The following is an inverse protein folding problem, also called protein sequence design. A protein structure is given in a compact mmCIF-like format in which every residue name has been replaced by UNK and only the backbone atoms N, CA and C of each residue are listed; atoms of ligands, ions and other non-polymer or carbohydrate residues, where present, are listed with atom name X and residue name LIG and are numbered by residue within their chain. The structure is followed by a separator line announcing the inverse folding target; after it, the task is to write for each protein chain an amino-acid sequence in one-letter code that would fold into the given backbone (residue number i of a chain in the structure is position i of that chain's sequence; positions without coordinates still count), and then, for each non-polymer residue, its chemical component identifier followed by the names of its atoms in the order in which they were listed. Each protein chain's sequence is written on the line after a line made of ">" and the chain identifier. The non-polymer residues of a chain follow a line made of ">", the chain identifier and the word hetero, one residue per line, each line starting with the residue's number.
data_IF_419792387387
#
_entry.id   IF_419792387387
#
_cell.length_a   1.000
_cell.length_b   1.000
_cell.length_c   1.000
_cell.angle_alpha   90.00
_cell.angle_beta   90.00
_cell.angle_gamma   90.00
#
_symmetry.space_group_name_H-M   'P 1'
#
loop_
_entity.id
_entity.type
_entity.pdbx_description
1 polymer ?
#
# COMPACT_ATOMS: atom_id res chain seq x y z
N UNK A 1 -17.39 0.46 34.83
CA UNK A 1 -16.83 1.23 33.96
C UNK A 1 -16.37 0.14 32.49
N UNK A 2 -17.46 -0.13 31.55
CA UNK A 2 -17.32 -0.89 31.08
C UNK A 2 -16.78 -0.06 29.68
N UNK A 3 -15.12 -0.78 29.37
CA UNK A 3 -14.77 -0.34 27.96
C UNK A 3 -14.93 -1.50 26.73
N UNK A 4 -15.81 -0.06 26.13
CA UNK A 4 -16.10 -0.23 24.96
C UNK A 4 -15.29 -1.25 23.61
N UNK A 5 -14.93 -2.49 23.84
CA UNK A 5 -13.83 -3.00 23.19
C UNK A 5 -14.84 -3.24 21.60
N UNK A 6 -14.71 -2.00 20.88
CA UNK A 6 -15.11 -2.24 19.01
C UNK A 6 -15.21 -0.78 18.11
N UNK A 7 -14.87 0.22 18.75
CA UNK A 7 -14.59 1.51 18.49
C UNK A 7 -13.49 1.45 17.82
N UNK A 8 -13.16 0.13 16.95
CA UNK A 8 -12.17 0.71 15.60
C UNK A 8 -12.68 1.44 14.54
N UNK A 9 -12.59 2.55 14.40
CA UNK A 9 -13.29 3.40 13.16
C UNK A 9 -13.46 2.79 12.24
N UNK A 10 -14.55 2.06 11.59
CA UNK A 10 -14.41 1.36 10.70
C UNK A 10 -14.52 2.60 9.35
N UNK A 11 -13.51 2.68 9.30
CA UNK A 11 -13.47 3.73 7.86
C UNK A 11 -13.89 2.48 6.84
N UNK A 12 -15.41 2.60 6.14
CA UNK A 12 -16.18 1.80 5.40
C UNK A 12 -15.45 2.95 4.48
N UNK A 13 -15.01 1.57 3.35
CA UNK A 13 -14.09 1.55 2.27
C UNK A 13 -14.81 2.05 1.10
N UNK A 14 -16.14 2.43 1.11
CA UNK A 14 -16.90 2.89 0.36
C UNK A 14 -17.00 4.47 0.38
N UNK A 15 -16.93 5.13 1.74
CA UNK A 15 -16.80 6.48 2.56
C UNK A 15 -14.71 6.87 2.14
N UNK A 16 -13.98 5.90 2.02
CA UNK A 16 -12.43 6.68 1.59
C UNK A 16 -12.78 6.72 0.00
N UNK A 17 -13.75 5.17 -0.63
CA UNK A 17 -13.75 5.57 -2.03
C UNK A 17 -14.54 6.41 -2.55
N UNK A 18 -15.18 7.78 -2.01
CA UNK A 18 -15.90 8.82 -2.14
C UNK A 18 -15.01 9.89 -1.73
N UNK A 19 -14.24 10.06 -0.81
CA UNK A 19 -13.53 11.01 -0.30
C UNK A 19 -12.54 10.67 -1.25
N UNK A 20 -11.50 9.81 -1.67
CA UNK A 20 -10.41 9.69 -3.17
C UNK A 20 -11.10 10.45 -4.45
N UNK A 21 -12.50 9.62 -4.80
CA UNK A 21 -13.27 10.20 -5.96
C UNK A 21 -12.99 11.64 -6.03
N UNK A 22 -13.70 12.02 -4.71
CA UNK A 22 -13.95 13.76 -4.92
C UNK A 22 -12.59 14.91 -4.94
N UNK A 23 -11.84 13.99 -4.23
CA UNK A 23 -10.22 15.04 -3.98
C UNK A 23 -9.83 14.39 -5.66
N UNK A 24 -10.20 13.75 -6.62
CA UNK A 24 -9.69 13.89 -8.16
C UNK A 24 -10.71 14.62 -8.95
N UNK A 25 -11.83 14.88 -8.51
CA UNK A 25 -12.20 15.81 -9.11
C UNK A 25 -13.36 14.77 -10.12
N UNK A 26 -13.12 13.39 -9.83
CA UNK A 26 -14.32 12.45 -10.93
C UNK A 26 -15.85 12.45 -10.43
N UNK A 27 -16.18 12.25 -11.36
CA UNK A 27 -17.90 12.21 -11.14
C UNK A 27 -17.92 10.35 -10.66
N UNK A 28 -19.66 10.13 -10.25
CA UNK A 28 -19.22 8.82 -10.01
C UNK A 28 -18.95 7.93 -11.07
N UNK A 29 -19.64 8.64 -12.28
CA UNK A 29 -20.19 7.84 -13.37
C UNK A 29 -18.99 8.00 -14.63
N UNK A 30 -18.16 8.69 -14.07
CA UNK A 30 -16.47 8.51 -15.15
C UNK A 30 -15.91 7.41 -14.00
N UNK A 31 -15.67 7.08 -12.86
CA UNK A 31 -15.27 6.57 -11.66
C UNK A 31 -15.76 4.65 -12.63
N UNK A 32 -17.19 4.77 -12.52
CA UNK A 32 -17.88 3.84 -13.06
C UNK A 32 -17.27 3.10 -14.15
N UNK A 33 -17.35 3.61 -15.33
CA UNK A 33 -16.67 3.79 -17.08
C UNK A 33 -15.68 3.16 -16.60
N UNK A 34 -14.74 3.61 -15.97
CA UNK A 34 -13.25 3.22 -16.01
C UNK A 34 -13.04 1.80 -14.88
N UNK A 35 -14.24 1.39 -13.98
CA UNK A 35 -13.95 0.43 -13.39
C UNK A 35 -15.50 -0.39 -14.07
N UNK A 36 -15.48 -0.68 -14.96
CA UNK A 36 -16.15 -1.45 -16.15
C UNK A 36 -17.67 -1.60 -15.29
N UNK A 37 -18.16 -0.73 -14.37
CA UNK A 37 -19.42 -0.61 -13.60
C UNK A 37 -20.27 0.00 -13.45
N UNK A 38 -21.52 0.13 -13.34
CA UNK A 38 -22.31 1.05 -13.31
C UNK A 38 -22.27 2.31 -12.00
N UNK A 39 -22.29 3.63 -12.30
CA UNK A 39 -22.29 4.96 -11.65
C UNK A 39 -23.13 4.76 -10.20
N UNK A 40 -24.79 3.86 -10.37
CA UNK A 40 -25.41 3.46 -9.32
C UNK A 40 -24.88 2.76 -8.35
N UNK A 41 -24.24 1.76 -9.04
CA UNK A 41 -23.63 0.79 -8.05
C UNK A 41 -22.50 1.80 -7.09
N UNK A 42 -21.83 2.38 -7.86
CA UNK A 42 -20.49 3.47 -7.16
C UNK A 42 -21.51 4.31 -5.72
N UNK A 43 -22.42 4.77 -6.56
CA UNK A 43 -23.07 5.66 -5.01
C UNK A 43 -23.59 4.61 -4.22
N UNK A 44 -24.01 3.66 -4.71
CA UNK A 44 -24.49 2.82 -3.16
C UNK A 44 -23.36 1.84 -2.63
N UNK A 45 -22.23 1.80 -2.88
CA UNK A 45 -21.06 2.00 -2.14
C UNK A 45 -20.57 2.97 -1.26
N UNK A 46 -20.33 3.69 -1.79
CA UNK A 46 -20.05 5.30 -1.61
C UNK A 46 -20.90 5.43 -0.14
N UNK A 47 -22.10 4.97 -0.14
CA UNK A 47 -22.64 4.96 0.95
C UNK A 47 -23.09 4.39 1.68
N UNK A 48 -22.21 2.61 2.00
CA UNK A 48 -22.25 1.84 2.44
C UNK A 48 -23.51 1.22 2.22
N UNK A 49 -24.30 1.04 1.39
CA UNK A 49 -25.74 0.26 0.64
C UNK A 49 -25.05 -1.37 0.59
N UNK A 50 -24.00 -1.08 -0.43
CA UNK A 50 -23.67 -2.22 -1.06
C UNK A 50 -21.93 -2.10 -0.37
N UNK A 51 -21.57 -3.93 -0.16
CA UNK A 51 -20.34 -4.07 -0.47
C UNK A 51 -19.58 -4.26 -1.77
N UNK A 52 -18.12 -4.02 -1.74
CA UNK A 52 -17.55 -4.16 -2.89
C UNK A 52 -17.02 -5.77 -2.91
N UNK A 53 -17.62 -5.82 -4.07
CA UNK A 53 -17.13 -7.47 -4.33
C UNK A 53 -15.61 -7.76 -4.64
N UNK A 54 -14.78 -8.78 -4.24
CA UNK A 54 -13.61 -8.97 -4.44
C UNK A 54 -13.15 -8.28 -6.24
N UNK A 55 -13.76 -8.87 -7.12
CA UNK A 55 -13.43 -8.44 -8.66
C UNK A 55 -13.53 -7.29 -8.79
N UNK A 56 -14.36 -5.94 -8.52
CA UNK A 56 -14.59 -4.62 -8.46
C UNK A 56 -13.71 -4.22 -7.14
N UNK A 57 -12.82 -4.82 -6.22
CA UNK A 57 -11.88 -4.55 -5.49
C UNK A 57 -10.36 -3.74 -6.68
N UNK A 58 -9.66 -4.55 -7.34
CA UNK A 58 -9.32 -4.84 -8.25
C UNK A 58 -9.36 -3.41 -9.13
N UNK A 59 -10.78 -3.27 -10.14
CA UNK A 59 -11.10 -2.58 -11.01
C UNK A 59 -10.86 -0.77 -10.60
N UNK A 60 -11.81 -0.95 -8.92
CA UNK A 60 -12.00 0.45 -8.50
C UNK A 60 -10.51 0.68 -8.25
N UNK A 61 -9.30 -0.16 -7.67
CA UNK A 61 -8.33 0.35 -7.16
C UNK A 61 -7.43 0.91 -8.10
N UNK A 62 -7.75 0.31 -9.27
CA UNK A 62 -6.96 0.77 -10.74
C UNK A 62 -7.70 1.72 -11.07
N UNK A 63 -8.87 2.30 -11.17
CA UNK A 63 -9.08 2.62 -12.13
C UNK A 63 -9.53 4.57 -11.48
N UNK A 64 -9.43 4.43 -9.68
CA UNK A 64 -9.15 5.14 -8.97
C UNK A 64 -8.05 5.55 -8.96
N UNK A 65 -6.89 4.71 -8.54
CA UNK A 65 -5.52 4.97 -8.39
C UNK A 65 -5.04 5.85 -7.18
N UNK A 66 -5.38 5.79 -6.35
CA UNK A 66 -5.32 6.87 -4.85
C UNK A 66 -4.77 5.67 -3.88
N UNK A 67 -3.86 6.34 -3.58
CA UNK A 67 -2.87 5.70 -2.20
C UNK A 67 -3.11 5.39 -1.15
N UNK A 68 -4.43 5.86 -0.70
CA UNK A 68 -5.08 5.83 0.34
C UNK A 68 -6.62 4.95 0.51
N UNK A 69 -6.53 4.42 -1.12
CA UNK A 69 -7.71 3.43 -1.33
C UNK A 69 -7.25 2.46 -1.32
N UNK A 70 -5.64 2.18 -1.62
CA UNK A 70 -5.02 0.87 -1.79
C UNK A 70 -4.79 0.41 -0.59
N UNK A 71 -4.66 1.53 0.37
CA UNK A 71 -4.07 0.86 1.94
C UNK A 71 -5.32 0.68 2.36
N UNK A 72 -6.95 1.19 2.31
CA UNK A 72 -8.11 1.05 2.58
C UNK A 72 -8.04 -0.84 2.26
N UNK A 73 -8.05 -1.03 0.77
CA UNK A 73 -8.09 -2.36 0.22
C UNK A 73 -7.23 -3.48 1.30
N UNK A 74 -5.72 -2.84 1.62
CA UNK A 74 -5.21 -4.01 2.31
C UNK A 74 -5.84 -4.20 3.35
N UNK A 75 -6.03 -2.68 3.94
CA UNK A 75 -6.45 -3.46 5.82
C UNK A 75 -7.68 -4.12 5.70
N UNK A 76 -8.72 -3.96 4.90
CA UNK A 76 -10.12 -4.89 4.78
C UNK A 76 -9.06 -6.41 4.45
N UNK A 77 -8.43 -6.82 3.38
CA UNK A 77 -8.30 -7.91 2.91
C UNK A 77 -7.54 -8.75 4.06
N UNK A 78 -6.09 -8.03 5.09
CA UNK A 78 -5.70 -8.55 5.99
C UNK A 78 -5.71 -8.35 7.45
N UNK A 79 -7.15 -7.74 7.44
CA UNK A 79 -7.60 -7.60 9.21
C UNK A 79 -7.07 -6.61 9.51
N UNK A 80 -6.54 -5.31 9.21
CA UNK A 80 -5.49 -4.67 9.75
C UNK A 80 -4.11 -4.93 9.85
N UNK A 81 -3.61 -6.50 9.12
CA UNK A 81 -2.06 -6.72 9.63
C UNK A 81 -1.15 -6.34 8.13
N UNK A 82 -0.07 -5.23 8.36
CA UNK A 82 0.36 -4.38 7.36
C UNK A 82 -0.73 -3.51 7.20
N UNK A 83 -1.74 -3.05 7.32
CA UNK A 83 -1.91 -1.92 6.61
C UNK A 83 -1.97 -0.86 8.00
N UNK A 84 -0.70 -0.17 7.41
CA UNK A 84 -0.82 0.64 8.78
C UNK A 84 -1.47 2.27 8.70
N UNK A 85 -1.98 2.60 9.51
CA UNK A 85 -2.51 3.73 9.21
C UNK A 85 -2.23 5.19 9.42
N UNK A 86 -2.61 5.93 8.04
CA UNK A 86 -1.94 6.85 8.05
C UNK A 86 -2.47 8.36 9.09
N UNK A 87 -3.24 7.77 9.68
CA UNK A 87 -3.45 8.56 10.66
C UNK A 87 -2.42 9.37 11.82
N UNK A 88 -2.25 10.98 11.65
CA UNK A 88 -1.50 11.42 12.52
C UNK A 88 0.03 11.75 11.30
N UNK A 89 0.11 11.88 10.60
CA UNK A 89 1.43 11.77 9.72
C UNK A 89 0.74 13.04 8.91
N UNK A 90 1.11 14.44 8.94
CA UNK A 90 0.71 16.18 8.52
C UNK A 90 0.99 15.35 6.81
N UNK A 91 -0.07 16.03 6.18
CA UNK A 91 -0.16 15.58 4.64
C UNK A 91 0.93 16.78 4.02
N UNK A 92 2.01 17.36 4.97
CA UNK A 92 3.22 17.98 3.98
C UNK A 92 4.18 16.45 3.83
N UNK A 93 4.50 17.29 2.21
CA UNK A 93 5.54 16.58 1.53
C UNK A 93 6.55 16.59 2.70
N UNK A 94 7.36 17.18 2.95
CA UNK A 94 8.52 17.49 3.82
C UNK A 94 8.73 16.78 5.26
N UNK A 95 7.75 16.89 5.67
CA UNK A 95 7.22 15.97 7.49
C UNK A 95 6.91 14.35 6.77
N UNK A 96 6.25 14.33 5.72
CA UNK A 96 6.52 12.77 5.13
C UNK A 96 8.02 12.55 4.64
N UNK A 97 8.64 13.09 4.09
CA UNK A 97 10.07 12.71 3.86
C UNK A 97 10.89 12.87 4.73
N UNK A 98 10.95 14.25 5.94
CA UNK A 98 11.92 13.83 7.03
C UNK A 98 11.14 12.49 8.07
N UNK A 99 9.91 12.07 8.15
CA UNK A 99 9.83 10.57 9.08
C UNK A 99 10.11 9.66 8.04
N UNK A 100 10.29 9.46 6.66
CA UNK A 100 10.84 8.26 6.15
C UNK A 100 11.80 8.25 6.36
N UNK A 101 12.99 9.24 6.25
CA UNK A 101 14.31 8.85 6.45
C UNK A 101 15.11 8.81 7.89
N UNK A 102 14.00 9.46 8.81
CA UNK A 102 14.78 8.83 10.25
C UNK A 102 14.33 6.95 10.20
N UNK A 103 12.72 6.98 10.04
CA UNK A 103 12.58 5.71 10.21
C UNK A 103 13.46 4.62 9.60
N UNK A 104 13.68 4.88 8.18
CA UNK A 104 14.72 3.97 7.89
C UNK A 104 16.05 4.11 8.52
N UNK A 105 16.73 4.90 8.51
CA UNK A 105 17.61 5.32 9.69
C UNK A 105 17.74 4.67 10.79
N UNK A 106 16.53 4.66 11.22
CA UNK A 106 16.46 3.43 12.84
C UNK A 106 16.26 2.22 12.58
N UNK A 107 15.18 1.78 11.42
CA UNK A 107 15.49 0.34 11.14
C UNK A 107 16.81 0.17 11.01
N UNK A 108 17.48 1.06 9.75
CA UNK A 108 18.87 0.38 9.25
C UNK A 108 19.64 -0.06 10.42
N UNK A 109 19.73 1.13 11.37
CA UNK A 109 20.58 0.45 12.49
C UNK A 109 19.91 -0.62 13.37
N UNK A 110 18.70 -0.77 13.90
CA UNK A 110 18.49 -2.00 14.20
C UNK A 110 18.75 -3.42 14.05
N UNK A 111 18.49 -3.55 12.55
CA UNK A 111 19.39 -4.55 11.41
C UNK A 111 20.67 -5.18 11.73
N UNK A 112 21.59 -3.38 11.96
CA UNK A 112 22.81 -3.86 11.68
C UNK A 112 23.37 -4.38 13.09
N UNK A 113 22.51 -3.71 13.97
CA UNK A 113 22.83 -3.89 15.81
C UNK A 113 22.58 -5.82 15.87
N UNK A 114 21.90 -6.66 15.15
CA UNK A 114 21.42 -7.75 15.76
C UNK A 114 22.70 -8.65 14.74
N UNK A 115 23.79 -8.62 14.42
CA UNK A 115 24.43 -9.59 14.08
C UNK A 115 24.02 -11.09 14.01
N UNK A 116 24.11 -11.29 15.51
CA UNK A 116 24.20 -12.60 16.01
C UNK A 116 22.55 -13.41 15.91
N UNK A 117 21.52 -12.67 15.62
CA UNK A 117 20.52 -12.90 15.18
C UNK A 117 20.52 -13.70 13.29
N UNK A 118 21.15 -13.48 12.31
CA UNK A 118 21.54 -14.04 11.16
C UNK A 118 22.45 -15.44 11.64
N UNK A 119 22.87 -15.66 12.43
CA UNK A 119 24.11 -17.00 12.20
C UNK A 119 23.30 -17.89 13.08
N UNK A 120 22.33 -18.04 13.42
CA UNK A 120 21.87 -18.84 14.62
C UNK A 120 20.11 -19.21 14.01
N UNK A 121 19.65 -20.06 13.59
CA UNK A 121 18.28 -20.44 12.74
C UNK A 121 17.54 -20.90 14.70
N UNK A 122 18.23 -21.15 15.84
CA UNK A 122 17.31 -21.29 17.62
C UNK A 122 17.35 -20.14 17.90
N UNK A 123 16.80 -18.97 17.92
CA UNK A 123 17.23 -17.98 18.83
C UNK A 123 16.27 -18.69 20.58
N UNK A 124 17.42 -17.61 21.74
CA UNK A 124 17.15 -17.89 22.72
C UNK A 124 16.04 -16.49 23.29
N UNK A 125 15.61 -16.59 24.53
CA UNK A 125 14.65 -15.84 24.78
C UNK A 125 14.64 -14.17 24.30
N UNK A 126 15.76 -14.04 24.87
CA UNK A 126 16.29 -12.79 24.91
C UNK A 126 16.84 -12.58 23.82
N UNK A 127 17.18 -12.94 22.56
CA UNK A 127 17.14 -12.90 20.92
C UNK A 127 16.15 -12.54 20.44
N UNK A 128 14.84 -13.52 21.19
CA UNK A 128 13.79 -13.51 20.59
C UNK A 128 13.31 -12.11 21.12
N UNK A 129 13.62 -11.29 21.92
CA UNK A 129 12.89 -10.06 22.38
C UNK A 129 13.82 -8.87 21.44
N UNK A 130 15.37 -9.23 21.06
CA UNK A 130 16.44 -8.61 20.25
C UNK A 130 15.51 -8.41 18.80
N UNK A 131 15.08 -9.98 18.54
CA UNK A 131 14.32 -10.02 16.83
C UNK A 131 13.24 -9.18 17.05
N UNK A 132 12.45 -9.23 17.91
CA UNK A 132 10.56 -8.81 17.84
C UNK A 132 11.41 -6.52 17.70
N UNK A 133 12.28 -6.21 18.66
CA UNK A 133 12.72 -4.72 18.43
C UNK A 133 12.99 -4.51 17.29
N UNK A 134 14.13 -5.54 16.59
CA UNK A 134 14.51 -4.94 15.33
C UNK A 134 12.93 -5.09 14.46
N UNK A 135 12.24 -6.19 14.12
CA UNK A 135 10.82 -6.23 13.25
C UNK A 135 10.12 -5.30 13.47
N UNK A 136 9.85 -4.54 15.13
CA UNK A 136 9.35 -3.15 15.34
C UNK A 136 9.78 -2.27 14.27
N UNK A 137 11.01 -1.77 14.34
CA UNK A 137 11.57 -0.36 13.57
C UNK A 137 11.43 -0.91 11.96
N UNK A 138 11.37 -2.01 11.35
CA UNK A 138 11.46 -2.49 10.05
C UNK A 138 9.77 -2.22 9.97
N UNK A 139 8.75 -2.71 10.76
CA UNK A 139 7.81 -2.45 10.47
C UNK A 139 7.17 -0.85 9.92
N UNK A 140 7.91 0.17 11.19
CA UNK A 140 7.94 1.70 10.72
C UNK A 140 8.32 1.97 10.01
N UNK A 141 9.69 1.52 9.48
CA UNK A 141 9.88 1.66 8.42
C UNK A 141 9.41 1.26 7.03
N UNK A 142 9.01 0.67 7.12
CA UNK A 142 7.63 0.21 6.22
C UNK A 142 6.42 0.87 5.72
N UNK A 143 5.84 1.21 7.11
CA UNK A 143 4.85 2.61 7.57
C UNK A 143 5.01 3.48 6.85
N UNK A 144 6.44 4.36 6.96
CA UNK A 144 7.22 5.52 6.98
C UNK A 144 7.21 5.80 4.77
N UNK A 145 7.72 4.70 4.71
CA UNK A 145 7.99 4.49 3.04
C UNK A 145 6.56 4.78 2.32
N UNK A 146 5.53 3.38 3.10
CA UNK A 146 4.42 3.78 2.19
C UNK A 146 3.55 5.04 2.28
N UNK A 147 3.14 5.63 3.73
CA UNK A 147 2.88 6.89 3.45
C UNK A 147 3.71 8.06 2.60
N UNK A 148 4.96 8.28 2.68
CA UNK A 148 5.86 8.90 1.88
C UNK A 148 5.40 8.49 0.43
N UNK A 149 5.33 7.44 0.22
CA UNK A 149 5.08 7.26 -1.19
C UNK A 149 3.25 8.01 -1.44
N UNK A 150 2.46 7.64 -0.35
CA UNK A 150 0.94 8.42 -0.66
C UNK A 150 1.07 9.85 -0.84
N UNK A 151 1.82 10.54 -0.19
CA UNK A 151 1.47 11.80 0.33
C UNK A 151 2.25 12.27 -1.35
N UNK A 152 3.78 12.07 -1.23
CA UNK A 152 4.00 12.54 -2.45
C UNK A 152 3.87 11.82 -3.94
N UNK A 153 3.10 11.13 -4.04
CA UNK A 153 2.19 10.29 -5.04
C UNK A 153 1.08 11.85 -5.68
N UNK A 154 0.10 11.73 -4.36
CA UNK A 154 -0.85 12.39 -4.61
C UNK A 154 -0.53 14.04 -5.39
N UNK A 155 1.17 14.05 -4.71
CA UNK A 155 1.48 15.51 -5.20
C UNK A 155 1.99 15.83 -6.37
N UNK A 156 2.18 15.10 -6.87
CA UNK A 156 3.05 15.00 -8.39
C UNK A 156 2.17 14.24 -9.31
N UNK A 157 1.12 14.42 -9.11
CA UNK A 157 0.15 13.09 -10.09
C UNK A 157 0.81 11.79 -11.00
N UNK A 158 1.72 11.19 -9.89
CA UNK A 158 2.38 9.73 -10.08
C UNK A 158 1.50 8.77 -9.96
N UNK A 159 0.82 7.73 -10.80
CA UNK A 159 0.33 6.70 -11.21
C UNK A 159 1.60 5.57 -9.86
N UNK A 160 1.05 5.47 -8.58
CA UNK A 160 1.39 4.38 -7.84
C UNK A 160 1.49 2.86 -8.73
N UNK A 161 -0.15 2.69 -9.48
CA UNK A 161 -0.48 1.33 -9.94
C UNK A 161 0.48 1.13 -11.32
N UNK A 162 1.10 2.02 -12.06
CA UNK A 162 1.80 1.89 -13.23
C UNK A 162 3.22 1.80 -12.64
N UNK A 163 3.75 2.58 -11.32
CA UNK A 163 5.20 2.28 -10.63
C UNK A 163 5.45 1.20 -10.28
N UNK A 164 4.37 0.21 -10.08
CA UNK A 164 4.01 -1.11 -9.11
C UNK A 164 4.31 -2.13 -10.16
N UNK A 165 3.58 -1.86 -11.64
CA UNK A 165 3.60 -2.94 -12.58
C UNK A 165 5.12 -3.02 -13.41
N UNK A 166 5.71 -1.49 -13.09
CA UNK A 166 6.97 -1.28 -13.78
C UNK A 166 8.40 -1.86 -12.99
N UNK A 167 8.13 -1.75 -11.71
CA UNK A 167 8.95 -2.25 -10.88
C UNK A 167 9.19 -3.58 -10.77
N UNK A 168 7.71 -4.05 -11.04
CA UNK A 168 7.23 -5.50 -11.11
C UNK A 168 8.10 -6.47 -12.23
N UNK A 169 7.49 -5.90 -13.42
CA UNK A 169 9.07 -6.20 -14.66
C UNK A 169 10.00 -6.03 -14.60
N UNK A 170 10.57 -4.85 -14.22
CA UNK A 170 12.19 -4.59 -13.66
C UNK A 170 12.56 -6.30 -12.88
N UNK A 171 11.59 -6.58 -12.07
CA UNK A 171 12.46 -7.55 -11.03
C UNK A 171 12.30 -8.95 -11.97
N UNK A 172 11.06 -9.12 -12.67
CA UNK A 172 10.90 -10.11 -13.44
C UNK A 172 12.53 -10.44 -14.24
N UNK A 173 12.56 -9.24 -14.88
CA UNK A 173 13.70 -9.17 -15.65
C UNK A 173 14.85 -9.30 -15.11
N UNK A 174 15.29 -8.52 -14.18
CA UNK A 174 16.72 -9.62 -12.82
C UNK A 174 16.56 -10.87 -12.48
N UNK A 175 15.68 -11.46 -12.54
CA UNK A 175 15.71 -12.92 -11.65
C UNK A 175 15.49 -13.97 -13.19
N UNK A 176 15.17 -13.45 -14.89
CA UNK A 176 15.13 -14.69 -15.61
C UNK A 176 15.65 -13.67 -16.85
N UNK A 177 16.90 -13.58 -16.72
CA UNK A 177 17.87 -12.74 -17.63
C UNK A 177 17.74 -13.31 -19.06
N UNK A 178 17.12 -14.93 -19.67
CA UNK A 178 16.99 -15.39 -20.25
C UNK A 178 16.25 -15.14 -21.64
N UNK A 179 15.08 -14.37 -21.11
CA UNK A 179 13.93 -13.70 -21.53
C UNK A 179 14.27 -12.38 -22.45
N UNK A 180 15.55 -11.95 -22.44
CA UNK A 180 15.90 -10.66 -22.96
C UNK A 180 16.54 -11.49 -24.35
N UNK A 181 16.25 -12.47 -25.42
CA UNK A 181 16.68 -12.60 -26.57
C UNK A 181 15.15 -13.45 -27.01
N UNK A 182 14.83 -12.66 -27.56
CA UNK A 182 14.67 -13.03 -29.28
C UNK A 182 13.98 -11.58 -29.92
N UNK A 183 14.76 -11.19 -30.59
CA UNK A 183 15.08 -10.04 -31.84
C UNK A 183 13.78 -10.90 -32.82
N UNK A 184 12.82 -10.77 -33.12
CA UNK A 184 12.41 -10.70 -34.35
C UNK A 184 13.01 -10.50 -35.65
N UNK A 185 13.95 -12.12 -35.92
CA UNK A 185 14.50 -12.24 -36.96
C UNK A 185 15.03 -13.75 -37.18
N UNK A 186 14.22 -14.28 -37.97
CA UNK A 186 14.70 -15.19 -39.05
C UNK A 186 13.52 -16.07 -39.19
N UNK A 187 12.80 -15.34 -40.40
CA UNK A 187 12.03 -15.99 -41.18
C UNK A 187 13.37 -17.03 -42.36
N UNK A 188 13.34 -18.13 -42.23
CA UNK A 188 14.38 -19.23 -43.51
C UNK A 188 13.04 -18.52 -44.41
N UNK A 189 13.56 -18.29 -45.55
CA UNK A 189 13.30 -18.53 -46.76
C UNK A 189 14.11 -19.83 -47.46
#
# INVERSE_FOLDING_TARGET
>A
MCWDKGGVIKLELGTILREERKKTGRSADALAEKAHCSGSLVRKIEQGQRGITKEMRRHLARALDQARFYKALQREATGGVMALSLANIENHRLVARDYFLLELEEAGEAVRGTPRLWLNPLLTEPEKTQARGMFREVIQAIRAAETFLCVVSDGWDISLADLYDEVEQENIDKEYPEKRKRPNGAQKK
#
